data_IF_042669068733
#
_entry.id   IF_042669068733
#
_cell.length_a   1.000
_cell.length_b   1.000
_cell.length_c   1.000
_cell.angle_alpha   90.00
_cell.angle_beta   90.00
_cell.angle_gamma   90.00
#
_symmetry.space_group_name_H-M   'P 1'
#
loop_
_entity.id
_entity.type
_entity.pdbx_description
1 polymer ?
#
# COMPACT_ATOMS: atom_id res chain seq x y z
N UNK A 1 -67.62 -19.95 -27.31
CA UNK A 1 -66.40 -19.37 -27.35
C UNK A 1 -65.58 -19.48 -25.85
N UNK A 2 -64.51 -20.46 -26.04
CA UNK A 2 -63.55 -20.96 -24.46
C UNK A 2 -62.19 -19.82 -24.88
N UNK A 3 -62.29 -19.04 -24.09
CA UNK A 3 -60.69 -18.38 -23.86
C UNK A 3 -60.11 -18.85 -22.83
N UNK A 4 -58.83 -19.53 -23.85
CA UNK A 4 -57.80 -20.19 -23.16
C UNK A 4 -57.10 -18.69 -21.87
N UNK A 5 -56.70 -18.87 -21.05
CA UNK A 5 -55.67 -17.91 -20.37
C UNK A 5 -54.50 -18.55 -20.29
N UNK A 6 -53.44 -18.25 -21.27
CA UNK A 6 -51.89 -18.71 -21.19
C UNK A 6 -51.13 -17.95 -20.25
N UNK A 7 -51.00 -18.57 -18.53
CA UNK A 7 -50.36 -18.19 -17.69
C UNK A 7 -48.43 -18.17 -18.58
N UNK A 8 -48.20 -17.18 -18.73
CA UNK A 8 -46.58 -16.98 -18.73
C UNK A 8 -45.80 -16.43 -17.33
N UNK A 9 -45.30 -17.63 -17.09
CA UNK A 9 -44.34 -17.82 -15.70
C UNK A 9 -42.73 -17.35 -16.55
N UNK A 10 -42.49 -15.95 -15.79
CA UNK A 10 -41.50 -15.22 -15.81
C UNK A 10 -40.85 -15.98 -15.18
N UNK A 11 -39.45 -16.57 -15.15
CA UNK A 11 -38.64 -17.14 -14.59
C UNK A 11 -37.51 -16.15 -14.27
N UNK A 12 -37.22 -15.64 -13.23
CA UNK A 12 -36.17 -14.97 -12.30
C UNK A 12 -35.09 -15.35 -12.53
N UNK A 13 -34.14 -15.67 -13.16
CA UNK A 13 -32.52 -16.54 -13.13
C UNK A 13 -32.07 -15.08 -12.18
N UNK A 14 -32.23 -15.85 -10.49
CA UNK A 14 -31.40 -15.19 -9.28
C UNK A 14 -29.92 -15.94 -9.76
N UNK A 15 -29.00 -14.83 -10.50
CA UNK A 15 -27.27 -14.46 -10.19
C UNK A 15 -26.68 -14.41 -8.79
N UNK A 16 -26.95 -15.48 -8.52
CA UNK A 16 -26.61 -15.50 -7.13
C UNK A 16 -24.72 -15.43 -7.53
N UNK A 17 -24.20 -14.42 -7.30
CA UNK A 17 -22.99 -14.04 -7.51
C UNK A 17 -22.09 -15.13 -6.81
N UNK A 18 -21.38 -15.53 -7.57
CA UNK A 18 -20.32 -16.93 -7.08
C UNK A 18 -19.45 -16.53 -6.19
N UNK A 19 -19.40 -16.82 -5.11
CA UNK A 19 -17.93 -16.65 -4.15
C UNK A 19 -16.55 -17.05 -5.13
N UNK A 20 -15.69 -16.32 -5.83
CA UNK A 20 -15.18 -17.23 -6.09
C UNK A 20 -14.15 -17.26 -4.70
N UNK A 21 -13.85 -19.02 -5.04
CA UNK A 21 -13.01 -19.87 -3.95
C UNK A 21 -11.62 -19.16 -4.18
N UNK A 22 -10.68 -20.31 -3.47
CA UNK A 22 -9.27 -19.85 -3.43
C UNK A 22 -8.76 -20.51 -4.81
N UNK A 23 -7.87 -20.80 -4.92
CA UNK A 23 -6.98 -21.31 -5.94
C UNK A 23 -6.96 -22.78 -5.71
N UNK A 24 -7.18 -23.59 -6.76
CA UNK A 24 -6.88 -25.03 -6.71
C UNK A 24 -5.92 -25.79 -6.13
N UNK A 25 -5.99 -26.85 -5.49
CA UNK A 25 -4.78 -27.87 -4.98
C UNK A 25 -3.85 -27.52 -5.85
N UNK A 26 -3.94 -27.54 -7.45
CA UNK A 26 -2.81 -28.12 -8.25
C UNK A 26 -1.94 -26.65 -8.76
N UNK A 27 -2.97 -25.08 -8.36
CA UNK A 27 -2.80 -24.63 -8.97
C UNK A 27 -1.56 -23.81 -7.21
N UNK A 28 -1.87 -24.17 -6.21
CA UNK A 28 -1.04 -24.11 -4.94
C UNK A 28 -0.40 -24.76 -5.10
N UNK A 29 0.32 -25.81 -6.00
CA UNK A 29 1.72 -26.62 -6.11
C UNK A 29 2.73 -25.87 -6.12
N UNK A 30 2.48 -24.79 -7.16
CA UNK A 30 3.14 -23.60 -7.65
C UNK A 30 3.88 -22.73 -6.56
N UNK A 31 3.42 -22.03 -4.83
CA UNK A 31 3.84 -21.76 -4.26
C UNK A 31 5.24 -22.37 -3.72
N UNK A 32 6.55 -21.90 -3.72
CA UNK A 32 7.63 -22.77 -3.16
C UNK A 32 8.31 -23.60 -4.27
N UNK A 33 7.76 -23.20 -5.45
CA UNK A 33 8.66 -23.99 -6.40
C UNK A 33 8.40 -22.69 -8.15
N UNK A 34 7.65 -22.74 -9.19
CA UNK A 34 7.61 -21.36 -9.70
C UNK A 34 7.65 -20.01 -8.98
N UNK A 35 6.76 -19.96 -8.11
CA UNK A 35 6.41 -18.70 -6.90
C UNK A 35 7.13 -18.84 -5.94
N UNK A 36 8.02 -18.29 -5.18
CA UNK A 36 7.46 -17.58 -3.72
C UNK A 36 6.68 -18.38 -3.02
N UNK A 37 6.68 -18.52 -1.59
CA UNK A 37 5.72 -19.24 -0.71
C UNK A 37 4.78 -17.80 -0.52
N UNK A 38 5.08 -16.75 -1.06
CA UNK A 38 3.93 -15.85 -0.73
C UNK A 38 3.38 -15.19 -2.50
N UNK A 39 3.71 -15.86 -3.21
CA UNK A 39 3.27 -15.83 -4.90
C UNK A 39 3.62 -14.88 -5.88
N UNK A 40 5.00 -14.46 -5.05
CA UNK A 40 5.68 -13.70 -6.41
C UNK A 40 6.57 -14.80 -7.36
N UNK A 41 6.93 -14.44 -8.18
CA UNK A 41 7.72 -14.66 -9.60
C UNK A 41 9.11 -15.42 -8.93
N UNK A 42 9.45 -16.42 -9.05
CA UNK A 42 10.90 -16.81 -8.81
C UNK A 42 12.05 -16.41 -9.43
N UNK A 43 11.36 -16.74 -10.33
CA UNK A 43 12.94 -16.54 -11.94
C UNK A 43 13.08 -14.68 -11.87
N UNK A 44 14.45 -15.02 -12.44
CA UNK A 44 14.41 -13.67 -12.88
C UNK A 44 13.74 -13.23 -14.49
N UNK A 45 13.50 -12.24 -14.56
CA UNK A 45 12.68 -11.17 -15.93
C UNK A 45 13.69 -11.59 -16.92
N UNK A 46 13.21 -11.55 -18.13
CA UNK A 46 14.00 -11.92 -19.33
C UNK A 46 15.25 -11.13 -19.51
N UNK A 47 15.62 -9.84 -19.63
CA UNK A 47 16.46 -9.35 -19.29
C UNK A 47 17.57 -8.83 -18.59
N UNK A 48 17.12 -9.95 -17.21
CA UNK A 48 18.03 -10.26 -15.74
C UNK A 48 17.96 -8.90 -15.34
N UNK A 49 17.05 -7.79 -15.60
CA UNK A 49 16.87 -6.38 -14.36
C UNK A 49 16.00 -6.62 -13.22
N UNK A 50 15.48 -7.50 -13.00
CA UNK A 50 15.20 -8.17 -12.25
C UNK A 50 15.57 -9.79 -11.73
N UNK A 51 16.74 -9.77 -10.82
CA UNK A 51 16.90 -11.08 -10.44
C UNK A 51 16.52 -12.27 -10.27
N UNK A 52 16.22 -13.07 -10.05
CA UNK A 52 15.63 -14.46 -9.31
C UNK A 52 15.55 -13.98 -8.07
N UNK A 53 14.51 -14.57 -7.25
CA UNK A 53 14.29 -14.17 -6.24
C UNK A 53 15.38 -15.60 -4.78
N UNK A 54 16.34 -15.32 -4.13
CA UNK A 54 16.71 -15.92 -3.35
C UNK A 54 16.87 -16.16 -2.02
N UNK A 55 15.65 -15.71 -1.31
CA UNK A 55 15.04 -15.81 0.03
C UNK A 55 15.12 -14.05 0.89
N UNK A 56 15.34 -13.19 -0.26
CA UNK A 56 15.59 -11.81 0.37
C UNK A 56 16.51 -11.50 1.18
N UNK A 57 16.22 -10.43 2.27
CA UNK A 57 17.64 -9.97 2.98
C UNK A 57 16.70 -10.62 4.60
N UNK A 58 17.50 -11.51 5.05
CA UNK A 58 17.37 -12.10 6.09
C UNK A 58 18.64 -11.78 6.96
N UNK A 59 19.89 -11.27 6.89
CA UNK A 59 20.93 -10.83 7.93
C UNK A 59 20.79 -9.37 7.75
N UNK A 60 21.13 -8.85 8.94
CA UNK A 60 21.65 -7.25 9.19
C UNK A 60 22.90 -7.13 8.96
N UNK A 61 23.23 -5.87 8.59
CA UNK A 61 24.49 -5.42 8.22
C UNK A 61 25.04 -5.56 9.53
N UNK A 62 26.89 -5.27 9.50
CA UNK A 62 27.52 -5.57 10.74
C UNK A 62 27.08 -4.36 11.17
N UNK A 63 27.04 -2.88 10.93
CA UNK A 63 26.49 -1.74 11.47
C UNK A 63 25.22 -1.40 12.26
N UNK A 64 24.16 -2.24 12.26
CA UNK A 64 22.95 -2.87 12.99
C UNK A 64 23.66 -2.73 14.22
N UNK A 65 22.25 -1.88 15.00
CA UNK A 65 22.55 -2.01 16.14
C UNK A 65 20.77 -2.63 16.63
N UNK A 66 20.36 -3.29 17.51
CA UNK A 66 19.22 -3.89 17.80
C UNK A 66 18.38 -2.86 19.08
N UNK A 67 17.37 -1.97 18.91
CA UNK A 67 17.14 -0.90 19.62
C UNK A 67 17.08 0.21 19.28
N UNK A 68 18.21 0.67 18.30
CA UNK A 68 18.45 2.20 17.79
C UNK A 68 17.30 2.82 16.87
N UNK A 69 16.72 1.71 16.83
CA UNK A 69 15.39 2.22 15.69
C UNK A 69 15.55 3.25 13.98
N UNK A 70 17.13 2.45 13.77
CA UNK A 70 17.83 2.70 12.70
C UNK A 70 17.86 1.35 11.92
N UNK A 71 18.30 1.75 10.67
CA UNK A 71 18.50 0.57 9.73
C UNK A 71 19.53 0.97 8.73
N UNK A 72 20.78 0.65 8.85
CA UNK A 72 21.77 0.92 8.01
C UNK A 72 21.10 0.51 6.36
N UNK A 73 21.93 1.20 5.23
CA UNK A 73 21.39 0.56 3.95
C UNK A 73 22.51 -0.44 3.80
N UNK A 74 22.07 -1.53 3.35
CA UNK A 74 22.67 -2.27 3.23
C UNK A 74 23.27 -2.80 1.80
N UNK A 75 22.93 -1.60 0.94
CA UNK A 75 23.18 -1.19 -0.48
C UNK A 75 24.09 0.16 -0.89
N UNK A 76 24.59 0.78 0.43
CA UNK A 76 25.04 1.86 0.51
C UNK A 76 26.11 1.96 -0.80
N UNK A 77 26.64 1.26 -0.87
CA UNK A 77 27.59 0.81 -2.06
C UNK A 77 27.30 0.86 -4.04
N UNK A 78 26.18 0.56 -3.91
CA UNK A 78 25.67 0.66 -4.92
C UNK A 78 25.54 2.28 -5.28
N UNK A 79 26.01 2.09 -7.01
CA UNK A 79 25.41 3.26 -7.61
C UNK A 79 24.62 3.24 -9.02
N UNK A 80 23.69 4.11 -9.27
CA UNK A 80 22.61 4.40 -10.08
C UNK A 80 23.20 3.94 -11.47
N UNK A 81 22.39 3.22 -12.21
CA UNK A 81 22.34 2.42 -13.19
C UNK A 81 22.39 3.35 -14.28
N UNK A 82 21.34 4.33 -14.39
CA UNK A 82 21.23 5.39 -15.21
C UNK A 82 20.13 6.20 -14.60
N UNK A 83 19.62 7.81 -14.99
CA UNK A 83 18.73 8.42 -14.71
C UNK A 83 17.63 8.52 -15.59
N UNK A 84 16.47 8.52 -15.22
CA UNK A 84 15.53 8.94 -16.03
C UNK A 84 14.74 10.10 -15.81
N UNK A 85 14.86 11.34 -16.50
CA UNK A 85 13.94 12.62 -16.62
C UNK A 85 12.80 13.22 -17.46
N UNK A 86 12.96 14.46 -17.84
CA UNK A 86 11.90 14.76 -18.45
C UNK A 86 12.51 14.57 -20.29
N UNK A 87 13.83 14.40 -20.05
CA UNK A 87 14.49 14.54 -21.76
C UNK A 87 14.68 13.30 -22.03
N UNK A 88 14.81 11.87 -21.20
CA UNK A 88 14.45 10.43 -22.16
C UNK A 88 13.57 9.59 -21.18
N UNK A 89 12.44 10.31 -20.82
CA UNK A 89 11.29 9.47 -20.13
C UNK A 89 10.23 8.47 -21.04
N UNK A 90 10.00 9.03 -22.07
CA UNK A 90 9.49 8.57 -23.44
C UNK A 90 10.16 7.15 -23.27
N UNK A 91 11.54 6.85 -23.41
CA UNK A 91 12.20 5.50 -23.59
C UNK A 91 12.03 4.63 -22.80
N UNK A 92 11.39 5.38 -21.48
CA UNK A 92 10.65 4.26 -20.33
C UNK A 92 10.18 3.82 -20.11
N UNK A 93 8.93 5.30 -21.17
CA UNK A 93 7.29 5.22 -20.46
C UNK A 93 6.41 4.21 -19.86
N UNK A 94 6.80 2.49 -20.70
CA UNK A 94 6.34 1.33 -19.97
C UNK A 94 6.60 1.07 -18.87
N UNK A 95 7.39 1.59 -18.27
CA UNK A 95 8.06 1.47 -16.59
C UNK A 95 8.12 2.92 -15.71
N UNK A 96 6.87 3.91 -16.06
CA UNK A 96 6.88 4.62 -15.73
C UNK A 96 5.23 4.83 -14.99
N UNK A 97 4.64 5.07 -13.87
CA UNK A 97 3.41 5.66 -13.47
C UNK A 97 3.00 7.19 -14.13
N UNK A 98 2.10 7.16 -14.34
CA UNK A 98 1.19 8.42 -15.36
C UNK A 98 2.03 9.58 -13.88
N UNK A 99 1.70 9.12 -13.11
CA UNK A 99 2.15 10.41 -11.63
C UNK A 99 3.81 10.73 -12.13
N UNK A 100 4.41 9.69 -12.40
CA UNK A 100 6.25 9.84 -12.58
C UNK A 100 6.12 10.54 -13.53
N UNK A 101 5.85 10.29 -14.64
CA UNK A 101 5.84 11.02 -15.87
C UNK A 101 5.28 12.82 -15.43
N UNK A 102 4.21 12.62 -14.77
CA UNK A 102 3.76 14.29 -14.79
C UNK A 102 4.79 14.90 -14.11
N UNK A 103 4.92 14.71 -12.69
CA UNK A 103 5.86 15.31 -12.04
C UNK A 103 7.57 15.40 -12.74
N UNK A 104 7.99 15.05 -13.94
CA UNK A 104 8.64 14.80 -14.67
C UNK A 104 8.65 15.95 -15.26
N UNK A 105 7.63 15.63 -16.12
CA UNK A 105 6.44 17.25 -17.42
C UNK A 105 6.93 18.07 -16.49
N UNK A 106 6.33 18.38 -15.56
CA UNK A 106 6.28 19.47 -14.68
C UNK A 106 6.79 19.99 -13.46
N UNK A 107 8.46 19.48 -13.93
CA UNK A 107 9.40 19.56 -13.23
C UNK A 107 10.70 19.57 -13.54
N UNK A 108 11.52 20.12 -14.48
CA UNK A 108 11.91 19.89 -15.88
C UNK A 108 14.03 18.89 -14.83
N UNK A 109 13.66 19.46 -13.67
CA UNK A 109 14.84 19.02 -12.21
C UNK A 109 14.91 18.13 -11.95
N UNK A 110 13.13 17.42 -12.25
CA UNK A 110 12.83 16.48 -11.48
C UNK A 110 13.47 14.88 -12.32
N UNK A 111 13.86 13.77 -11.50
CA UNK A 111 14.57 12.59 -12.33
C UNK A 111 14.32 11.56 -10.86
N UNK A 112 14.57 10.22 -11.42
CA UNK A 112 14.74 9.06 -10.98
C UNK A 112 15.77 8.64 -11.20
N UNK A 113 16.94 8.30 -10.00
CA UNK A 113 18.03 7.52 -10.17
C UNK A 113 17.99 6.22 -10.07
N UNK A 114 17.62 5.03 -11.56
CA UNK A 114 17.54 3.63 -11.60
C UNK A 114 18.46 2.68 -10.86
N UNK A 115 18.54 1.95 -9.57
CA UNK A 115 19.80 1.00 -8.78
C UNK A 115 19.80 0.06 -9.59
N UNK A 116 20.43 -1.02 -9.43
CA UNK A 116 20.32 -2.26 -9.67
C UNK A 116 19.24 -3.16 -8.39
N UNK A 117 18.73 -3.80 -9.07
CA UNK A 117 17.55 -4.20 -8.39
C UNK A 117 18.19 -5.57 -7.20
N UNK A 118 17.42 -5.33 -6.06
CA UNK A 118 17.68 -6.40 -5.08
C UNK A 118 16.24 -6.80 -4.33
N UNK A 119 15.86 -7.95 -4.81
CA UNK A 119 14.69 -8.57 -4.14
C UNK A 119 15.00 -9.07 -2.44
N UNK A 120 14.93 -7.71 -1.63
CA UNK A 120 15.28 -7.90 -0.18
C UNK A 120 14.10 -8.20 0.82
N UNK A 121 12.71 -8.32 -0.07
CA UNK A 121 11.93 -8.57 0.89
C UNK A 121 12.18 -9.83 1.70
N UNK A 122 11.74 -10.58 2.46
CA UNK A 122 11.51 -12.02 3.25
C UNK A 122 10.57 -11.89 4.41
N UNK A 123 10.47 -13.04 4.63
CA UNK A 123 9.06 -13.28 5.42
C UNK A 123 9.53 -14.71 6.15
N UNK A 124 8.91 -14.31 7.83
CA UNK A 124 9.17 -15.87 8.68
C UNK A 124 8.80 -16.81 7.98
N UNK A 125 8.85 -17.94 8.21
CA UNK A 125 8.66 -19.18 8.00
C UNK A 125 7.19 -19.27 8.05
N UNK A 126 6.91 -19.39 9.23
CA UNK A 126 5.32 -19.20 9.44
C UNK A 126 4.30 -18.93 8.57
N UNK A 127 4.85 -17.43 8.44
CA UNK A 127 4.10 -16.85 7.45
C UNK A 127 3.77 -18.14 5.79
N UNK A 128 4.61 -18.03 5.51
CA UNK A 128 5.10 -18.65 4.34
C UNK A 128 3.59 -20.08 4.59
N UNK A 129 4.20 -20.89 5.48
CA UNK A 129 3.16 -22.31 5.85
C UNK A 129 1.90 -22.03 5.82
N UNK A 130 1.27 -20.94 6.78
CA UNK A 130 0.18 -20.27 6.48
C UNK A 130 -0.49 -19.68 5.69
N UNK A 131 0.29 -19.16 4.63
CA UNK A 131 0.55 -18.59 3.33
C UNK A 131 -0.20 -19.80 2.05
N UNK A 132 0.23 -21.41 2.63
CA UNK A 132 -0.10 -22.15 1.76
C UNK A 132 -1.36 -22.81 1.96
N UNK A 133 -1.75 -22.71 3.51
CA UNK A 133 -3.03 -23.21 3.98
C UNK A 133 -3.89 -21.99 3.08
N UNK A 134 -3.79 -20.88 3.42
CA UNK A 134 -4.88 -19.46 3.07
C UNK A 134 -4.99 -19.85 1.48
N UNK A 135 -3.74 -20.21 0.70
CA UNK A 135 -4.20 -20.34 -0.90
C UNK A 135 -5.66 -20.69 -1.36
N UNK A 136 -5.69 -21.64 -0.58
CA UNK A 136 -6.92 -22.92 -1.18
C UNK A 136 -8.31 -22.54 -0.36
N UNK A 137 -7.68 -22.00 0.78
CA UNK A 137 -9.30 -21.68 2.00
C UNK A 137 -9.71 -20.05 1.82
N UNK A 138 -8.57 -19.05 1.09
CA UNK A 138 -8.94 -17.53 1.16
C UNK A 138 -10.29 -17.49 -0.09
N UNK A 139 -11.58 -16.37 0.51
CA UNK A 139 -11.91 -16.37 -0.43
C UNK A 139 -12.74 -14.95 -0.29
N UNK A 140 -13.04 -14.16 -1.21
CA UNK A 140 -13.75 -13.01 -1.05
C UNK A 140 -15.22 -13.40 -0.98
N UNK A 141 -15.81 -12.00 -0.07
CA UNK A 141 -17.63 -12.39 0.14
C UNK A 141 -17.82 -10.94 0.01
N UNK A 142 -18.83 -10.73 -0.28
CA UNK A 142 -20.26 -9.38 -0.25
C UNK A 142 -19.78 -8.12 -1.23
N UNK A 143 -19.24 -8.94 -2.47
CA UNK A 143 -18.94 -7.89 -3.54
C UNK A 143 -17.51 -7.58 -3.17
N UNK A 144 -16.52 -8.16 -2.64
CA UNK A 144 -15.14 -7.48 -2.26
C UNK A 144 -14.85 -7.28 -1.00
N UNK A 145 -16.29 -6.92 -0.26
CA UNK A 145 -16.35 -6.08 1.14
C UNK A 145 -15.42 -6.92 2.03
N UNK A 146 -15.60 -8.05 2.07
CA UNK A 146 -15.22 -9.00 3.17
C UNK A 146 -13.81 -10.27 2.77
N UNK A 147 -13.39 -10.57 3.70
CA UNK A 147 -11.87 -11.58 3.31
C UNK A 147 -12.16 -12.47 4.16
N UNK A 148 -12.80 -13.70 4.17
CA UNK A 148 -12.76 -15.19 4.80
C UNK A 148 -11.80 -16.04 4.27
N UNK A 149 -11.60 -17.42 5.56
CA UNK A 149 -11.00 -18.83 5.26
C UNK A 149 -9.55 -18.04 5.30
N UNK A 150 -8.90 -16.99 5.65
CA UNK A 150 -7.29 -17.29 5.79
C UNK A 150 -7.36 -16.23 7.48
N UNK A 151 -6.24 -16.94 7.70
CA UNK A 151 -5.56 -16.14 9.15
C UNK A 151 -4.25 -16.04 9.14
N UNK A 152 -3.09 -15.36 9.87
CA UNK A 152 -1.95 -15.42 9.75
C UNK A 152 -0.65 -15.95 8.89
N UNK A 153 -1.35 -15.56 7.54
CA UNK A 153 -0.84 -16.18 5.68
C UNK A 153 -1.11 -14.92 4.79
N UNK A 154 -1.01 -15.07 3.60
CA UNK A 154 -1.10 -14.23 2.58
C UNK A 154 -2.55 -14.70 1.80
N UNK A 155 -3.52 -14.08 1.75
CA UNK A 155 -4.84 -14.43 1.71
C UNK A 155 -4.84 -14.82 0.01
N UNK A 156 -4.41 -14.55 -0.59
CA UNK A 156 -4.57 -14.48 -2.73
C UNK A 156 -2.98 -14.67 -3.05
N UNK A 157 -2.29 -15.71 -2.53
CA UNK A 157 -0.75 -15.65 -3.41
C UNK A 157 -0.85 -15.48 -5.01
N UNK A 158 -2.24 -15.98 -5.34
CA UNK A 158 -2.35 -16.46 -6.68
C UNK A 158 -3.67 -15.44 -7.47
N UNK A 159 -3.46 -14.22 -6.95
CA UNK A 159 -4.94 -13.60 -7.45
C UNK A 159 -5.51 -13.63 -8.35
N UNK A 160 -6.64 -14.07 -8.71
CA UNK A 160 -7.86 -13.89 -10.48
C UNK A 160 -7.91 -12.19 -10.31
N UNK A 161 -8.70 -11.39 -8.93
CA UNK A 161 -8.97 -10.72 -9.52
C UNK A 161 -8.38 -9.00 -8.55
N UNK A 162 -9.19 -8.05 -8.74
CA UNK A 162 -8.19 -7.05 -8.00
C UNK A 162 -8.45 -6.65 -6.91
N UNK A 163 -9.91 -7.00 -6.35
CA UNK A 163 -10.32 -6.97 -4.84
C UNK A 163 -9.48 -8.26 -4.33
N UNK A 164 -8.92 -9.11 -4.60
CA UNK A 164 -7.89 -10.49 -3.97
C UNK A 164 -6.41 -9.84 -3.99
N UNK A 165 -6.29 -8.79 -4.79
CA UNK A 165 -4.98 -8.05 -4.56
C UNK A 165 -4.92 -6.92 -3.73
N UNK A 166 -5.99 -6.52 -3.46
CA UNK A 166 -6.11 -5.27 -2.76
C UNK A 166 -6.12 -5.53 -1.49
N UNK A 167 -6.77 -6.92 -1.02
CA UNK A 167 -7.03 -7.55 0.37
C UNK A 167 -5.55 -8.21 0.96
N UNK A 168 -4.63 -8.76 -0.19
CA UNK A 168 -3.55 -8.96 -0.10
C UNK A 168 -2.49 -7.53 0.14
N UNK A 169 -2.87 -7.11 0.02
CA UNK A 169 -2.27 -5.22 0.56
C UNK A 169 -2.92 -4.68 1.78
N UNK A 170 -4.42 -5.01 2.24
CA UNK A 170 -4.91 -4.23 3.27
C UNK A 170 -4.38 -5.19 4.40
N UNK A 171 -4.06 -6.49 3.85
CA UNK A 171 -3.58 -7.47 5.55
C UNK A 171 -1.85 -7.78 4.87
N UNK A 172 -1.53 -6.92 4.26
CA UNK A 172 -0.22 -7.26 4.05
C UNK A 172 1.10 -7.13 5.52
N UNK A 173 1.63 -8.29 5.58
CA UNK A 173 2.79 -8.76 6.35
C UNK A 173 3.53 -7.29 7.27
N UNK A 174 3.93 -7.11 7.89
CA UNK A 174 4.62 -5.93 8.50
C UNK A 174 5.12 -6.39 10.16
N UNK A 175 4.57 -7.64 10.49
CA UNK A 175 5.06 -7.95 11.89
C UNK A 175 3.66 -8.13 12.22
N UNK A 176 3.71 -8.73 13.59
CA UNK A 176 2.08 -8.94 14.33
C UNK A 176 1.79 -7.50 15.48
N UNK A 177 3.32 -6.66 15.60
CA UNK A 177 2.96 -5.44 16.06
C UNK A 177 4.44 -4.59 16.20
N UNK A 178 4.17 -3.06 15.63
CA UNK A 178 5.24 -2.37 16.26
C UNK A 178 4.71 -0.97 17.17
N UNK A 179 5.91 -0.41 17.37
CA UNK A 179 6.06 1.04 17.98
C UNK A 179 7.25 1.52 16.95
N UNK A 180 6.59 3.15 16.37
CA UNK A 180 7.46 4.15 15.88
C UNK A 180 7.05 5.48 15.82
N UNK A 181 8.58 6.04 15.97
CA UNK A 181 8.19 7.91 15.78
C UNK A 181 7.80 8.32 14.43
N UNK A 182 7.15 9.17 14.48
CA UNK A 182 6.82 9.57 12.88
C UNK A 182 7.20 11.27 13.12
N UNK A 183 7.11 11.76 11.78
CA UNK A 183 6.89 13.13 11.26
C UNK A 183 6.44 13.22 9.88
N UNK A 184 5.60 13.73 9.82
CA UNK A 184 4.96 14.57 8.91
C UNK A 184 5.08 16.15 7.91
N UNK A 185 5.72 15.90 7.03
CA UNK A 185 5.72 17.03 6.60
C UNK A 185 4.89 17.51 5.48
N UNK A 186 4.41 18.96 5.19
CA UNK A 186 3.75 19.60 4.20
C UNK A 186 4.88 20.15 3.78
N UNK A 187 5.04 20.23 2.61
CA UNK A 187 5.69 21.17 1.41
C UNK A 187 4.75 22.18 0.67
N UNK A 188 4.34 23.44 0.84
CA UNK A 188 3.52 23.62 0.01
C UNK A 188 4.21 24.98 -1.26
N UNK A 189 3.51 24.88 -2.61
CA UNK A 189 3.29 25.84 -3.65
C UNK A 189 4.44 26.24 -3.71
N UNK A 190 4.46 26.89 -2.46
CA UNK A 190 5.98 27.86 -2.24
C UNK A 190 6.99 27.37 -2.13
N UNK A 191 7.34 25.79 -1.87
CA UNK A 191 8.27 25.00 -1.49
C UNK A 191 8.48 25.26 0.34
N UNK A 192 7.99 25.63 0.71
CA UNK A 192 8.15 25.91 2.24
C UNK A 192 7.64 24.63 2.62
N UNK A 193 8.68 24.03 3.40
CA UNK A 193 8.48 23.12 4.99
C UNK A 193 7.54 23.75 6.10
N UNK A 194 6.82 22.67 6.37
CA UNK A 194 6.04 22.42 7.42
C UNK A 194 5.64 21.53 8.16
N UNK A 195 5.67 21.31 9.85
CA UNK A 195 5.17 19.90 10.28
C UNK A 195 3.94 19.61 10.50
N UNK A 196 3.38 18.92 9.84
CA UNK A 196 1.58 18.80 9.74
C UNK A 196 1.44 18.39 11.21
N UNK A 197 2.20 17.05 11.34
CA UNK A 197 1.91 16.11 12.88
C UNK A 197 3.64 15.93 12.95
N UNK A 198 3.34 15.06 14.58
CA UNK A 198 4.75 14.10 14.49
C UNK A 198 4.32 13.66 16.26
N UNK A 199 4.63 12.03 16.19
CA UNK A 199 4.26 11.84 17.44
C UNK A 199 4.80 10.02 17.59
N UNK A 200 4.09 9.36 18.12
CA UNK A 200 4.37 8.25 18.13
C UNK A 200 3.25 6.87 17.52
N UNK A 201 3.27 5.95 16.64
CA UNK A 201 2.70 5.26 16.39
C UNK A 201 2.75 3.79 17.07
N UNK A 202 1.74 3.06 17.77
CA UNK A 202 1.67 1.76 18.10
C UNK A 202 0.54 1.11 17.34
N UNK A 203 1.14 0.04 16.56
CA UNK A 203 0.26 -0.70 15.62
C UNK A 203 0.38 -2.06 16.13
N UNK A 204 -1.25 -2.83 16.27
CA UNK A 204 -1.26 -4.34 15.75
C UNK A 204 -1.68 -4.58 14.74
N UNK A 205 -1.68 -5.93 14.12
CA UNK A 205 -2.08 -6.54 13.11
C UNK A 205 -2.88 -7.90 13.60
N UNK A 206 -3.68 -8.02 14.46
CA UNK A 206 -4.98 -9.45 15.30
C UNK A 206 -4.60 -10.17 14.02
N UNK A 207 -5.12 -10.01 12.60
CA UNK A 207 -4.65 -10.73 11.67
C UNK A 207 -3.37 -11.63 11.64
N UNK A 208 -2.18 -10.89 12.25
CA UNK A 208 -1.24 -12.03 12.01
C UNK A 208 -0.42 -12.28 13.25
N UNK A 209 -1.24 -12.73 14.15
CA UNK A 209 -1.29 -13.10 15.65
C UNK A 209 -1.66 -14.98 15.27
N UNK A 210 -0.60 -15.36 14.95
CA UNK A 210 -0.97 -17.03 14.99
C UNK A 210 -1.36 -17.56 15.87
N UNK A 211 -0.77 -17.25 17.44
CA UNK A 211 -1.11 -17.87 18.50
C UNK A 211 -2.38 -17.52 19.14
N UNK A 212 -3.14 -16.87 18.35
CA UNK A 212 -4.51 -16.52 19.29
C UNK A 212 -5.97 -16.56 18.12
N UNK A 213 -6.88 -17.02 18.33
CA UNK A 213 -7.77 -17.29 17.42
C UNK A 213 -8.09 -16.07 16.37
N UNK A 214 -8.92 -15.94 15.24
CA UNK A 214 -9.19 -15.18 14.20
C UNK A 214 -10.00 -14.49 15.04
N UNK A 215 -9.50 -13.01 15.10
CA UNK A 215 -10.54 -11.72 15.86
C UNK A 215 -11.49 -11.17 14.86
N UNK A 216 -11.56 -11.51 13.91
CA UNK A 216 -12.32 -10.82 12.35
C UNK A 216 -11.69 -9.21 12.57
N UNK A 217 -10.80 -8.69 12.80
CA UNK A 217 -10.01 -7.12 13.01
C UNK A 217 -9.03 -7.62 11.98
N UNK A 218 -8.66 -6.36 11.18
CA UNK A 218 -7.51 -6.97 10.39
C UNK A 218 -6.47 -5.71 11.31
N UNK A 219 -6.60 -4.48 11.49
CA UNK A 219 -5.44 -3.99 12.20
C UNK A 219 -6.29 -2.79 12.96
N UNK A 220 -5.17 -3.01 13.97
CA UNK A 220 -5.51 -1.80 15.54
C UNK A 220 -4.26 -0.69 15.68
N UNK A 221 -4.31 0.74 15.19
CA UNK A 221 -3.52 1.50 15.66
C UNK A 221 -3.93 2.58 16.44
N UNK A 222 -2.94 3.27 17.50
CA UNK A 222 -2.90 4.36 17.99
C UNK A 222 -2.22 4.94 17.63
N UNK A 223 -2.26 6.54 17.37
CA UNK A 223 -1.57 7.46 17.17
C UNK A 223 -1.70 8.48 18.89
N UNK A 224 -0.30 9.04 19.26
CA UNK A 224 -0.25 9.82 20.12
C UNK A 224 0.79 11.10 19.75
N UNK A 225 -0.02 12.29 19.14
CA UNK A 225 0.68 13.20 19.04
C UNK A 225 1.87 14.30 20.01
N UNK A 226 3.19 14.03 19.47
CA UNK A 226 3.86 15.03 20.34
C UNK A 226 4.11 16.75 19.70
N UNK A 227 3.01 17.07 18.54
CA UNK A 227 3.39 17.88 17.73
C UNK A 227 2.40 18.22 16.63
N UNK A 228 2.27 19.49 16.19
CA UNK A 228 2.90 21.06 16.50
C UNK A 228 2.54 20.91 17.97
N UNK A 229 2.83 22.31 18.95
CA UNK A 229 1.72 22.27 20.02
C UNK A 229 0.04 22.70 20.03
N UNK A 230 -0.03 22.95 19.05
CA UNK A 230 -1.64 22.74 18.32
C UNK A 230 -1.97 21.80 18.98
N UNK A 231 -1.15 20.74 18.68
CA UNK A 231 -1.58 19.03 19.01
C UNK A 231 -1.26 18.43 19.38
N UNK A 232 -0.58 18.82 20.34
CA UNK A 232 0.53 17.92 21.17
C UNK A 232 -0.58 17.33 22.00
N UNK A 233 -0.52 15.82 22.97
CA UNK A 233 -1.39 15.88 23.87
C UNK A 233 -2.73 15.03 22.91
N UNK A 234 -3.03 15.35 21.65
CA UNK A 234 -3.86 14.68 21.25
C UNK A 234 -3.84 12.97 21.04
N UNK A 235 -4.69 12.05 21.10
CA UNK A 235 -4.52 10.80 20.45
C UNK A 235 -5.49 10.23 19.89
N UNK A 236 -5.22 9.73 18.95
CA UNK A 236 -6.49 8.74 17.70
C UNK A 236 -6.10 7.04 18.08
N UNK A 237 -7.31 6.42 17.82
CA UNK A 237 -7.14 5.01 17.96
C UNK A 237 -8.29 4.82 16.69
N UNK A 238 -7.88 3.74 15.83
CA UNK A 238 -8.49 3.23 14.52
C UNK A 238 -8.49 2.00 14.80
N UNK A 239 -9.56 1.37 14.65
CA UNK A 239 -9.97 -0.50 14.70
C UNK A 239 -10.47 -0.80 13.34
N UNK A 240 -10.11 -1.93 12.23
CA UNK A 240 -10.72 -1.78 10.96
C UNK A 240 -10.71 -3.42 11.07
N UNK A 241 -11.86 -3.59 10.29
CA UNK A 241 -12.31 -5.11 10.42
C UNK A 241 -11.97 -5.62 9.13
N UNK A 242 -12.00 -7.33 9.23
CA UNK A 242 -11.82 -7.96 8.00
C UNK A 242 -13.31 -8.20 7.05
N UNK A 243 -14.47 -7.42 7.73
CA UNK A 243 -15.38 -7.72 7.38
C UNK A 243 -16.50 -6.34 7.39
N UNK A 244 -15.76 -5.19 6.10
CA UNK A 244 -16.59 -4.18 5.89
C UNK A 244 -17.98 -4.10 5.62
N UNK A 245 -18.48 -5.41 5.28
CA UNK A 245 -19.97 -5.87 5.00
C UNK A 245 -20.78 -5.45 6.17
N UNK A 246 -20.70 -5.96 7.40
CA UNK A 246 -21.04 -6.15 8.52
C UNK A 246 -20.70 -4.98 9.33
N UNK A 247 -19.60 -4.45 9.43
CA UNK A 247 -18.64 -3.84 10.58
C UNK A 247 -18.09 -2.71 9.60
N UNK A 248 -17.92 -1.22 10.11
CA UNK A 248 -17.22 -0.74 9.72
C UNK A 248 -15.84 -0.05 10.32
N UNK A 249 -14.70 0.61 9.79
CA UNK A 249 -13.99 1.26 10.78
C UNK A 249 -14.82 1.73 11.71
N UNK A 250 -14.10 1.45 13.35
CA UNK A 250 -14.05 2.59 14.34
C UNK A 250 -13.12 3.01 14.65
N UNK A 251 -13.27 4.38 14.79
CA UNK A 251 -12.39 5.38 15.58
C UNK A 251 -12.93 6.37 16.44
N UNK A 252 -11.80 6.38 17.18
CA UNK A 252 -12.06 7.19 18.46
C UNK A 252 -10.14 8.99 18.30
N UNK A 253 -10.89 9.42 18.41
CA UNK A 253 -10.14 10.79 19.06
C UNK A 253 -10.13 11.16 20.26
N UNK A 254 -9.23 11.56 21.00
CA UNK A 254 -8.96 12.00 22.35
C UNK A 254 -8.28 13.61 22.06
N UNK A 255 -9.37 14.38 22.87
CA UNK A 255 -8.98 15.96 22.81
C UNK A 255 -8.61 16.31 24.20
N UNK A 256 -7.18 17.17 24.38
CA UNK A 256 -6.62 17.46 25.56
C UNK A 256 -7.40 18.42 25.92
N UNK A 257 -7.73 19.52 25.41
CA UNK A 257 -8.58 20.73 25.74
C UNK A 257 -10.00 20.40 26.42
N UNK A 258 -10.85 19.04 26.01
CA UNK A 258 -12.10 18.55 26.10
C UNK A 258 -11.68 17.83 27.41
N UNK A 259 -11.01 17.37 27.28
CA UNK A 259 -10.51 15.97 28.22
C UNK A 259 -11.51 14.55 28.22
N UNK A 260 -11.92 14.44 27.03
CA UNK A 260 -12.82 13.69 26.47
C UNK A 260 -12.35 12.85 25.31
N UNK A 261 -12.85 11.70 25.41
CA UNK A 261 -12.71 10.74 24.01
C UNK A 261 -13.98 10.43 23.12
N UNK A 262 -14.07 11.19 22.10
CA UNK A 262 -15.19 11.05 21.43
C UNK A 262 -15.07 10.20 19.99
N UNK A 263 -16.03 9.20 19.77
CA UNK A 263 -16.40 8.43 18.28
C UNK A 263 -16.43 9.37 17.47
N UNK A 264 -14.62 9.18 16.22
CA UNK A 264 -15.44 9.99 14.46
C UNK A 264 -15.38 9.13 13.74
N UNK A 265 -16.62 8.97 13.97
CA UNK A 265 -17.17 7.93 11.83
C UNK A 265 -16.36 8.32 11.00
N UNK A 266 -16.57 9.89 11.07
CA UNK A 266 -15.94 10.49 10.09
C UNK A 266 -14.63 9.77 9.32
N UNK A 267 -13.79 9.34 10.27
CA UNK A 267 -12.21 8.94 10.15
C UNK A 267 -12.40 7.71 8.72
N UNK A 268 -12.75 8.05 7.78
CA UNK A 268 -12.65 7.18 6.50
C UNK A 268 -12.85 7.73 4.72
N UNK A 269 -12.85 7.05 3.98
CA UNK A 269 -12.86 7.08 2.40
C UNK A 269 -12.16 8.71 2.36
N UNK A 270 -13.01 9.82 1.69
CA UNK A 270 -11.75 11.16 1.16
C UNK A 270 -12.35 11.96 1.98
N UNK A 271 -12.47 11.86 3.40
CA UNK A 271 -12.59 12.62 4.43
C UNK A 271 -11.09 13.22 4.65
N UNK A 272 -10.70 14.66 4.84
CA UNK A 272 -9.40 14.89 4.94
C UNK A 272 -8.66 14.77 6.00
N UNK A 273 -7.22 14.07 6.04
CA UNK A 273 -6.56 13.97 7.08
C UNK A 273 -5.99 14.76 8.13
N UNK A 274 -6.51 14.50 9.35
CA UNK A 274 -5.94 15.72 10.15
C UNK A 274 -4.25 15.88 10.16
N UNK A 275 -3.70 14.43 10.03
CA UNK A 275 -2.40 14.08 10.07
C UNK A 275 -1.51 14.98 9.34
N UNK A 276 -1.62 14.77 7.98
CA UNK A 276 -1.61 15.11 6.87
C UNK A 276 -1.67 16.73 6.73
N UNK A 277 -2.49 17.28 7.50
CA UNK A 277 -2.97 18.91 7.68
C UNK A 277 -4.30 19.09 6.15
N UNK A 278 -5.12 17.82 5.87
CA UNK A 278 -5.87 17.97 5.48
C UNK A 278 -5.32 17.78 3.63
N UNK A 279 -4.26 17.28 3.57
CA UNK A 279 -3.26 17.26 2.04
C UNK A 279 -3.61 15.96 1.65
N UNK A 280 -4.17 14.98 2.59
CA UNK A 280 -4.24 13.40 1.63
C UNK A 280 -5.79 13.35 2.43
N UNK A 281 -6.72 12.13 2.42
CA UNK A 281 -7.43 11.36 2.97
C UNK A 281 -7.08 10.28 3.67
N UNK A 282 -8.29 10.16 4.68
CA UNK A 282 -8.12 9.04 5.51
C UNK A 282 -8.25 7.15 4.50
N UNK A 283 -8.30 7.01 3.41
CA UNK A 283 -7.72 6.22 2.58
C UNK A 283 -6.87 6.37 1.47
N UNK A 284 -5.82 7.35 1.47
CA UNK A 284 -4.80 7.66 1.24
C UNK A 284 -3.66 6.55 2.09
N UNK A 285 -3.84 6.75 3.17
CA UNK A 285 -2.89 6.14 4.44
C UNK A 285 -2.64 4.89 3.48
N UNK A 286 -1.24 4.71 3.69
CA UNK A 286 -0.33 3.29 2.83
C UNK A 286 -0.92 3.62 1.63
N UNK A 287 -1.31 4.62 0.84
CA UNK A 287 -1.83 5.09 -0.49
C UNK A 287 -3.09 3.96 -0.55
N UNK A 288 -3.65 3.29 -0.10
CA UNK A 288 -4.54 3.02 0.42
C UNK A 288 -5.42 2.33 1.65
N UNK A 289 -6.54 2.69 2.05
CA UNK A 289 -6.38 1.88 3.69
C UNK A 289 -8.50 2.00 3.93
N UNK A 290 -8.97 0.45 4.41
CA UNK A 290 -10.12 1.02 4.65
C UNK A 290 -11.05 0.28 3.86
N UNK A 291 -12.60 0.34 3.84
CA UNK A 291 -13.18 -0.08 3.10
C UNK A 291 -13.03 -0.30 1.80
N UNK A 292 -13.16 -1.38 1.01
CA UNK A 292 -13.43 -1.10 -0.73
C UNK A 292 -14.82 -0.82 -1.54
N UNK A 293 -16.03 0.04 -0.71
CA UNK A 293 -17.13 -0.25 -0.87
C UNK A 293 -17.24 1.06 -2.27
N UNK A 294 -16.48 1.88 -2.03
CA UNK A 294 -16.96 3.16 -2.95
C UNK A 294 -16.18 2.95 -4.31
N UNK A 295 -15.72 1.88 -4.53
CA UNK A 295 -15.08 1.26 -5.97
C UNK A 295 -14.90 0.07 -6.47
N UNK A 296 -14.94 -0.35 -7.92
CA UNK A 296 -14.63 -1.47 -8.14
C UNK A 296 -13.43 -1.34 -8.81
N UNK A 297 -12.88 -2.80 -8.73
CA UNK A 297 -11.55 -3.15 -8.40
C UNK A 297 -11.19 -3.92 -9.70
N UNK A 298 -10.56 -3.45 -10.65
CA UNK A 298 -10.22 -3.99 -11.87
C UNK A 298 -8.36 -4.66 -12.08
N UNK A 299 -8.80 -5.87 -11.92
CA UNK A 299 -7.58 -6.21 -12.04
C UNK A 299 -6.40 -6.29 -13.56
N UNK A 300 -5.94 -5.57 -13.94
CA UNK A 300 -5.17 -5.24 -15.14
C UNK A 300 -4.02 -5.94 -15.64
N UNK A 301 -3.54 -6.36 -14.56
CA UNK A 301 -2.57 -7.44 -14.72
C UNK A 301 -1.20 -7.22 -13.91
N UNK A 302 0.00 -8.14 -14.56
CA UNK A 302 1.77 -7.22 -14.07
C UNK A 302 2.38 -6.31 -14.86
N UNK A 303 2.71 -5.49 -14.35
CA UNK A 303 4.76 -5.03 -14.98
C UNK A 303 5.17 -4.98 -13.98
N UNK A 304 6.32 -4.65 -15.18
CA UNK A 304 7.78 -4.53 -14.45
C UNK A 304 7.86 -2.56 -14.86
N UNK A 305 7.95 -2.35 -13.31
CA UNK A 305 8.02 -0.69 -13.10
C UNK A 305 8.82 -0.33 -12.46
N UNK A 306 9.63 0.91 -12.93
CA UNK A 306 10.67 1.73 -11.93
C UNK A 306 9.64 2.22 -10.89
N UNK A 307 10.32 1.74 -9.32
CA UNK A 307 9.28 2.21 -8.54
C UNK A 307 10.64 2.51 -7.08
N UNK A 308 10.30 3.14 -5.94
CA UNK A 308 11.05 3.04 -4.51
C UNK A 308 11.10 2.39 -3.93
N UNK A 309 12.28 1.89 -3.92
CA UNK A 309 12.36 0.38 -3.41
C UNK A 309 14.20 0.46 -2.43
N UNK A 310 13.70 -0.56 -1.61
CA UNK A 310 15.15 -0.45 -0.49
C UNK A 310 15.87 1.04 -0.56
N UNK A 311 14.77 1.80 0.25
CA UNK A 311 15.20 3.69 0.10
C UNK A 311 15.63 4.09 1.68
N UNK A 312 16.52 2.66 2.16
CA UNK A 312 17.41 3.38 3.39
C UNK A 312 17.83 4.37 3.61
N UNK A 313 18.75 5.19 2.72
CA UNK A 313 19.14 6.29 3.08
C UNK A 313 18.04 7.51 2.78
N UNK A 314 17.00 7.36 2.78
CA UNK A 314 15.95 8.52 2.34
C UNK A 314 15.36 8.71 3.78
N UNK A 315 15.18 6.90 4.34
CA UNK A 315 14.41 6.77 5.67
C UNK A 315 15.52 6.80 7.07
N UNK A 316 16.48 6.77 7.39
CA UNK A 316 17.86 7.00 8.14
C UNK A 316 18.58 7.50 7.83
N UNK A 317 19.41 7.67 7.05
CA UNK A 317 20.47 8.74 6.67
C UNK A 317 20.01 10.00 6.37
N UNK A 318 19.29 10.18 5.49
CA UNK A 318 18.93 11.77 5.22
C UNK A 318 18.05 12.83 6.15
N UNK A 319 18.72 13.83 6.64
CA UNK A 319 17.99 15.00 7.45
C UNK A 319 17.16 15.58 6.28
N UNK A 320 16.25 16.25 6.62
CA UNK A 320 15.49 16.97 6.48
C UNK A 320 15.65 18.10 5.05
N UNK A 321 16.80 19.11 5.11
CA UNK A 321 17.04 19.79 4.33
C UNK A 321 17.70 19.16 3.13
N UNK A 322 18.07 18.02 3.14
CA UNK A 322 18.87 17.27 2.23
C UNK A 322 17.34 16.64 1.39
N UNK A 323 16.51 15.80 2.16
CA UNK A 323 15.55 15.11 1.46
C UNK A 323 14.42 16.06 0.69
N UNK A 324 13.60 17.10 1.36
CA UNK A 324 12.83 17.72 1.36
C UNK A 324 13.61 19.47 0.14
N UNK A 325 12.90 19.07 -1.15
CA UNK A 325 13.16 19.89 -2.18
C UNK A 325 12.21 20.76 -2.40
N UNK A 326 11.53 22.07 -3.01
CA UNK A 326 10.62 23.11 -2.75
C UNK A 326 9.59 22.20 -3.29
N UNK A 327 10.02 21.89 -4.44
CA UNK A 327 8.86 21.16 -5.45
C UNK A 327 8.96 19.50 -5.23
N UNK A 328 9.81 18.48 -5.01
CA UNK A 328 10.03 17.35 -4.75
C UNK A 328 10.83 16.79 -3.89
N UNK A 329 11.10 15.43 -3.77
CA UNK A 329 11.77 14.83 -2.81
C UNK A 329 13.01 15.22 -3.63
N UNK A 330 14.23 15.28 -2.78
CA UNK A 330 15.53 15.28 -3.53
C UNK A 330 15.79 14.17 -3.77
N UNK A 331 16.21 13.80 -5.15
CA UNK A 331 16.65 12.64 -6.08
C UNK A 331 17.63 11.73 -5.52
N UNK A 332 18.59 12.18 -5.06
CA UNK A 332 19.59 11.73 -4.59
C UNK A 332 19.80 10.83 -3.48
N UNK A 333 18.29 11.24 -2.81
CA UNK A 333 18.26 10.65 -1.77
C UNK A 333 17.32 9.39 -1.89
N UNK A 334 16.61 9.20 -2.82
CA UNK A 334 15.77 8.16 -3.33
C UNK A 334 15.98 7.09 -4.45
N UNK A 335 15.98 5.68 -4.00
CA UNK A 335 16.63 4.84 -4.62
C UNK A 335 15.42 4.44 -5.24
N UNK A 336 15.47 3.85 -6.58
CA UNK A 336 14.50 3.69 -7.60
C UNK A 336 14.85 2.28 -7.94
N UNK A 337 14.26 1.40 -8.14
CA UNK A 337 14.82 -0.12 -9.06
C UNK A 337 13.30 -0.76 -10.07
N UNK A 338 13.99 -1.23 -10.86
CA UNK A 338 12.54 -2.04 -11.61
C UNK A 338 12.22 -3.37 -10.46
N UNK A 339 10.93 -3.62 -10.34
CA UNK A 339 10.12 -4.60 -9.87
C UNK A 339 9.06 -4.74 -10.37
N UNK A 340 8.40 -6.35 -10.81
CA UNK A 340 7.21 -6.60 -10.86
C UNK A 340 6.38 -6.03 -10.22
N UNK A 341 4.96 -5.47 -10.34
CA UNK A 341 3.65 -5.31 -10.17
C UNK A 341 2.72 -5.30 -10.35
N UNK A 342 1.40 -5.99 -9.63
CA UNK A 342 0.15 -6.36 -9.85
C UNK A 342 -0.15 -4.85 -10.52
N UNK A 343 -1.07 -4.25 -11.13
CA UNK A 343 -1.80 -3.15 -11.47
C UNK A 343 -3.30 -3.18 -11.63
N UNK A 344 -3.95 -2.69 -10.80
CA UNK A 344 -5.22 -2.94 -10.32
C UNK A 344 -5.89 -1.35 -10.58
N UNK A 345 -7.03 -0.92 -10.97
CA UNK A 345 -7.83 0.28 -11.51
C UNK A 345 -8.83 0.20 -10.44
N UNK A 346 -9.29 1.12 -10.02
CA UNK A 346 -10.29 1.12 -9.06
C UNK A 346 -11.10 2.78 -9.96
N UNK A 347 -12.45 1.62 -10.40
CA UNK A 347 -13.55 3.08 -10.33
C UNK A 347 -14.47 3.42 -9.92
N UNK A 348 -14.67 4.36 -9.36
CA UNK A 348 -15.73 5.17 -8.47
C UNK A 348 -16.95 4.44 -8.84
N UNK A 349 -17.97 4.04 -8.42
CA UNK A 349 -19.21 3.09 -8.43
C UNK A 349 -20.11 4.19 -8.64
N UNK A 350 -21.27 4.05 -9.58
CA UNK A 350 -22.37 4.61 -9.53
C UNK A 350 -22.99 4.91 -8.32
N UNK A 351 -23.78 5.54 -8.45
CA UNK A 351 -24.34 6.33 -7.03
C UNK A 351 -23.23 6.76 -5.54
N UNK A 352 -22.05 6.43 -5.70
CA UNK A 352 -21.22 7.02 -4.82
C UNK A 352 -20.44 7.92 -5.18
N UNK A 353 -19.99 8.85 -3.96
CA UNK A 353 -19.23 9.89 -4.14
C UNK A 353 -17.71 9.51 -3.46
N UNK A 354 -16.89 10.61 -3.88
CA UNK A 354 -15.64 10.80 -3.53
C UNK A 354 -15.04 11.86 -4.27
N UNK A 355 -13.76 11.98 -3.83
CA UNK A 355 -13.00 12.96 -4.45
C UNK A 355 -12.18 12.24 -5.72
N UNK A 356 -12.00 10.87 -6.01
CA UNK A 356 -11.07 10.48 -6.52
C UNK A 356 -12.29 9.88 -7.75
N UNK A 357 -12.39 9.96 -9.19
CA UNK A 357 -12.83 9.16 -10.05
C UNK A 357 -12.90 7.97 -10.48
N UNK A 358 -11.42 7.70 -9.99
CA UNK A 358 -10.17 6.66 -10.41
C UNK A 358 -8.94 6.79 -9.87
N UNK A 359 -8.84 5.70 -9.32
CA UNK A 359 -7.24 5.22 -8.76
C UNK A 359 -6.83 4.07 -9.54
N UNK A 360 -5.81 4.04 -9.90
CA UNK A 360 -4.33 3.16 -10.18
C UNK A 360 -3.28 2.35 -9.54
N UNK A 361 -3.54 1.40 -8.84
CA UNK A 361 -2.35 1.40 -8.34
C UNK A 361 -1.74 0.21 -8.34
N UNK A 362 -0.59 0.54 -8.03
CA UNK A 362 0.71 -0.75 -7.99
C UNK A 362 1.31 -1.13 -7.01
N UNK A 363 1.34 -2.63 -7.13
CA UNK A 363 1.49 -3.16 -5.68
C UNK A 363 2.41 -4.38 -6.32
N UNK A 364 3.85 -3.71 -5.08
CA UNK A 364 4.58 -4.83 -5.55
C UNK A 364 4.40 -6.06 -5.09
N UNK A 365 4.64 -7.51 -5.93
CA UNK A 365 4.39 -8.76 -6.26
C UNK A 365 5.59 -9.25 -4.87
N UNK A 366 6.91 -8.81 -4.70
CA UNK A 366 7.33 -9.15 -3.37
C UNK A 366 6.54 -8.91 -1.58
N UNK A 367 6.17 -7.53 -1.85
CA UNK A 367 5.94 -7.23 -0.38
C UNK A 367 4.09 -7.23 -0.19
N UNK A 368 3.29 -7.35 -1.51
CA UNK A 368 1.79 -7.07 -1.48
C UNK A 368 2.04 -5.47 -1.07
N UNK A 369 2.58 -4.47 -0.47
CA UNK A 369 2.32 -3.18 -0.41
C UNK A 369 1.88 -2.38 -1.90
N UNK A 370 1.58 -1.40 -1.86
CA UNK A 370 1.18 -0.36 -3.09
C UNK A 370 2.12 0.62 -2.73
N UNK A 371 3.38 0.60 -3.81
CA UNK A 371 4.12 1.01 -3.97
C UNK A 371 4.38 2.41 -4.78
N UNK A 372 2.99 2.28 -5.77
CA UNK A 372 2.78 3.61 -6.16
C UNK A 372 1.31 3.58 -6.31
N UNK A 373 0.77 5.09 -6.62
CA UNK A 373 -0.59 5.25 -7.19
C UNK A 373 -1.10 6.44 -7.57
N UNK A 374 -1.91 6.43 -8.87
CA UNK A 374 -2.41 7.95 -9.71
C UNK A 374 -3.87 7.72 -9.24
N UNK A 375 -4.13 9.18 -8.94
CA UNK A 375 -5.16 9.65 -8.81
C UNK A 375 -5.78 10.75 -9.63
N UNK A 376 -7.13 10.40 -10.03
CA UNK A 376 -7.47 11.00 -11.08
C UNK A 376 -9.38 12.11 -10.08
N UNK A 377 -9.39 12.80 -10.78
CA UNK A 377 -10.53 13.96 -10.49
C UNK A 377 -11.78 13.48 -10.82
N UNK A 378 -13.13 14.20 -10.75
CA UNK A 378 -13.66 13.81 -11.37
C UNK A 378 -14.02 14.57 -12.78
N UNK A 379 -12.99 14.88 -13.16
CA UNK A 379 -12.58 15.14 -15.27
C UNK A 379 -12.08 14.13 -15.60
N UNK A 380 -11.26 12.89 -14.99
CA UNK A 380 -10.52 12.20 -15.48
C UNK A 380 -9.12 12.52 -15.32
N UNK A 381 -8.74 14.01 -15.03
CA UNK A 381 -7.41 14.48 -14.92
C UNK A 381 -6.29 14.10 -14.06
N UNK A 382 -5.17 13.49 -14.01
CA UNK A 382 -4.53 13.51 -13.01
C UNK A 382 -4.48 14.42 -11.86
N UNK A 383 -4.94 14.20 -10.95
CA UNK A 383 -5.12 14.72 -9.81
C UNK A 383 -3.74 14.65 -8.64
N UNK A 384 -3.72 13.55 -8.17
CA UNK A 384 -2.30 13.00 -7.01
C UNK A 384 -1.76 11.98 -7.60
N UNK A 385 0.03 11.91 -7.31
CA UNK A 385 0.45 10.73 -7.54
C UNK A 385 0.94 10.68 -6.17
N UNK A 386 1.08 9.00 -5.84
CA UNK A 386 1.45 8.50 -4.23
C UNK A 386 2.35 7.70 -4.21
N UNK A 387 3.62 7.57 -3.55
CA UNK A 387 4.55 6.55 -3.75
C UNK A 387 4.98 6.50 -2.13
N UNK A 388 5.01 5.14 -2.08
CA UNK A 388 5.17 4.10 -1.55
C UNK A 388 6.94 4.16 -0.85
N UNK A 389 7.73 4.22 0.01
CA UNK A 389 8.97 4.50 0.01
C UNK A 389 9.61 3.11 1.00
N UNK A 390 9.42 1.85 0.46
CA UNK A 390 10.28 0.22 0.84
C UNK A 390 11.17 0.07 1.83
N UNK A 391 11.59 0.05 3.13
CA UNK A 391 12.69 -0.05 3.42
C UNK A 391 12.50 -1.41 4.10
N UNK A 392 12.96 -2.89 3.62
CA UNK A 392 12.55 -3.98 4.17
C UNK A 392 12.73 -4.17 5.22
N UNK A 393 12.42 -4.48 6.65
CA UNK A 393 12.90 -4.92 8.27
C UNK A 393 13.70 -6.08 7.91
N UNK A 394 15.26 -6.17 7.47
CA UNK A 394 15.82 -7.35 7.79
C UNK A 394 16.17 -8.15 9.22
N UNK A 395 16.09 -7.24 10.24
CA UNK A 395 15.77 -7.83 11.79
C UNK A 395 14.33 -9.16 11.91
N UNK A 396 13.72 -8.38 11.35
CA UNK A 396 12.39 -9.46 11.23
C UNK A 396 12.25 -9.99 10.44
N UNK A 397 12.30 -9.88 9.46
CA UNK A 397 11.95 -10.73 8.30
C UNK A 397 10.80 -10.24 7.52
N UNK A 398 10.72 -9.23 7.59
CA UNK A 398 9.36 -8.63 7.15
C UNK A 398 9.53 -6.97 6.34
N UNK A 399 8.43 -7.16 5.05
CA UNK A 399 8.28 -5.68 4.62
C UNK A 399 8.20 -4.55 5.32
N UNK A 400 8.48 -3.67 4.52
CA UNK A 400 8.20 -2.51 5.09
C UNK A 400 8.04 -1.00 4.40
N UNK A 401 6.79 -0.70 4.48
CA UNK A 401 6.56 0.47 3.38
C UNK A 401 5.04 1.30 4.09
N UNK A 402 5.66 1.91 5.31
CA UNK A 402 5.17 3.25 6.13
C UNK A 402 5.35 3.70 5.32
N UNK A 403 6.54 4.10 5.44
CA UNK A 403 6.59 6.02 4.44
C UNK A 403 6.18 5.66 3.52
N UNK A 404 4.80 7.01 2.94
CA UNK A 404 4.37 7.06 1.66
C UNK A 404 4.40 8.38 1.73
N UNK A 405 4.16 9.13 0.76
CA UNK A 405 3.78 10.48 0.22
C UNK A 405 3.25 10.98 -0.85
N UNK A 406 2.73 12.06 -1.01
CA UNK A 406 1.45 12.50 -2.15
C UNK A 406 1.86 13.65 -2.74
N UNK A 407 1.77 13.53 -4.23
CA UNK A 407 1.72 15.17 -5.04
C UNK A 407 0.97 15.55 -5.34
N UNK A 408 0.05 16.34 -5.02
CA UNK A 408 -0.66 17.19 -5.41
C UNK A 408 -0.15 18.01 -6.80
N UNK A 409 -0.64 17.39 -7.65
CA UNK A 409 -0.20 17.86 -9.14
C UNK A 409 -0.89 18.89 -9.41
N UNK A 410 -2.56 19.49 -8.69
CA UNK A 410 -2.50 20.60 -9.58
C UNK A 410 -2.33 22.15 -8.14
N UNK A 411 -1.91 21.20 -6.95
CA UNK A 411 -1.67 22.62 -6.25
C UNK A 411 -0.38 23.17 -6.40
N UNK A 412 0.46 21.65 -6.89
CA UNK A 412 2.16 22.17 -6.90
C UNK A 412 2.69 21.81 -5.61
N UNK A 413 2.09 21.14 -3.98
CA UNK A 413 2.54 20.83 -3.16
C UNK A 413 2.71 19.46 -3.16
N UNK A 414 2.95 18.86 -2.00
CA UNK A 414 3.23 17.27 -1.28
C UNK A 414 3.47 17.10 0.26
#
# INVERSE_FOLDING_TARGET
>A
MRFQKTILIAALASTSGAALAGVSADEAKQLGTTLTATGAEKAANKDGSIPAYTGGLTKAPAEYKAGDGLRPDPFAADKPLFAVDAKNMDKYGDKLTEGTKALMKKNPDYRIDVYPTHRSVAYPKWVADNTAKCAVGAKTANGGRSMEGCHAGIPFPIPKTGYEVMWNHLVRFQGVAYNVKYRNWNIDASGRPSVSTEGSIVQEYPYWDAEKAASGVSYKQRITYTGPARRAGEAMMIIDPLDYATSDRRAWQYLPGQRRVKIAPDFAFDTPNPGTGGTSTFDDVFLFLGSMDRFDFNLVGKKEMYVPYNTYRMAFASNKDDLLKPKFLNPDQVRWEQHRVWVVEATLREGKRHIYSKRTFYIDEDSWAIVASDQYDARGQLFRAGFAYQTPSYEASAPWADMHGLYDLIAGSY
#
